data_IF_083596542783
#
_entry.id   IF_083596542783
#
_cell.length_a   1.000
_cell.length_b   1.000
_cell.length_c   1.000
_cell.angle_alpha   90.00
_cell.angle_beta   90.00
_cell.angle_gamma   90.00
#
_symmetry.space_group_name_H-M   'P 1'
#
loop_
_entity.id
_entity.type
_entity.pdbx_description
1 polymer ?
#
# COMPACT_ATOMS: atom_id res chain seq x y z
N UNK A 1 -0.50 19.35 11.51
CA UNK A 1 -1.52 18.76 12.06
C UNK A 1 -1.45 17.25 12.14
N UNK A 2 -1.54 16.54 13.42
CA UNK A 2 -1.49 15.13 13.68
C UNK A 2 -3.02 14.56 13.42
N UNK A 3 -2.80 13.38 12.67
CA UNK A 3 -3.68 12.98 12.06
C UNK A 3 -3.99 10.95 12.68
N UNK A 4 -4.74 10.91 12.78
CA UNK A 4 -4.73 9.70 13.59
C UNK A 4 -5.92 8.84 13.22
N UNK A 5 -6.52 7.18 13.19
CA UNK A 5 -7.31 6.85 13.37
C UNK A 5 -7.68 5.30 14.34
N UNK A 6 -8.91 4.72 14.17
CA UNK A 6 -9.22 4.32 14.93
C UNK A 6 -8.09 2.48 14.23
N UNK A 7 -7.71 1.94 15.65
CA UNK A 7 -7.18 0.93 15.48
C UNK A 7 -8.11 0.25 16.40
N UNK A 8 -7.96 -1.76 16.26
CA UNK A 8 -8.00 -2.53 17.58
C UNK A 8 -7.08 -2.32 18.38
N UNK A 9 -6.41 -1.70 18.54
CA UNK A 9 -5.24 -1.44 19.61
C UNK A 9 -6.23 -0.17 20.63
N UNK A 10 -5.44 -0.21 21.83
CA UNK A 10 -6.02 1.16 22.90
C UNK A 10 -6.18 2.03 22.62
N UNK A 11 -4.90 2.28 21.41
CA UNK A 11 -4.23 3.67 20.71
C UNK A 11 -4.55 4.05 20.00
N UNK A 12 -5.29 4.68 19.16
CA UNK A 12 -5.52 5.35 17.52
C UNK A 12 -4.18 5.16 16.96
N UNK A 13 -4.24 4.99 15.82
CA UNK A 13 -3.23 4.78 15.11
C UNK A 13 -2.81 5.86 14.56
N UNK A 14 -1.68 6.38 14.55
CA UNK A 14 -0.94 7.30 13.34
C UNK A 14 -1.17 7.42 12.30
N UNK A 15 -1.30 8.29 11.38
CA UNK A 15 -1.23 8.64 9.72
C UNK A 15 0.04 7.97 9.53
N UNK A 16 0.25 6.89 8.90
CA UNK A 16 1.60 6.16 8.61
C UNK A 16 2.06 7.55 6.90
N UNK A 17 1.34 8.40 6.21
CA UNK A 17 1.79 9.65 5.75
C UNK A 17 0.45 10.13 5.58
N UNK A 18 1.25 11.89 5.10
CA UNK A 18 0.38 13.09 5.26
C UNK A 18 1.12 14.02 4.05
N UNK A 19 0.11 14.60 3.08
CA UNK A 19 0.43 15.00 2.32
C UNK A 19 -0.10 16.59 2.71
N UNK A 20 0.52 17.43 2.25
CA UNK A 20 -0.69 18.81 2.09
C UNK A 20 -0.34 19.59 0.54
N UNK A 21 -1.44 19.80 0.51
CA UNK A 21 -1.54 20.14 -1.04
C UNK A 21 -0.90 21.35 -1.46
N UNK A 22 -0.23 21.86 -2.17
CA UNK A 22 0.51 22.95 -2.67
C UNK A 22 -0.44 24.25 -2.55
N UNK A 23 -1.71 24.47 -2.50
CA UNK A 23 -2.03 25.75 -1.89
C UNK A 23 -2.15 25.69 -0.11
N UNK A 24 -2.35 24.89 0.33
CA UNK A 24 -2.09 24.74 1.72
C UNK A 24 -3.76 24.57 2.44
N UNK A 25 -4.52 24.23 1.11
CA UNK A 25 -5.82 24.12 1.69
C UNK A 25 -6.46 22.68 2.18
N UNK A 26 -5.47 21.53 1.43
CA UNK A 26 -6.34 20.12 1.95
C UNK A 26 -4.88 19.19 2.65
N UNK A 27 -4.79 18.47 2.83
CA UNK A 27 -4.65 17.75 3.76
C UNK A 27 -4.78 16.23 3.16
N UNK A 28 -4.18 15.23 2.26
CA UNK A 28 -4.24 13.71 2.42
C UNK A 28 -3.74 13.33 3.44
N UNK A 29 -4.32 11.69 4.14
CA UNK A 29 -3.69 11.28 5.02
C UNK A 29 -4.07 9.59 4.91
N UNK A 30 -3.17 8.83 4.87
CA UNK A 30 -3.22 7.23 4.98
C UNK A 30 -3.07 7.03 6.44
N UNK A 31 -3.73 6.39 6.83
CA UNK A 31 -4.36 6.10 8.25
C UNK A 31 -5.47 4.79 8.06
N UNK A 32 -4.32 3.63 8.58
CA UNK A 32 -4.56 2.58 8.76
C UNK A 32 -4.41 1.57 6.84
N UNK A 33 -3.86 1.55 6.33
CA UNK A 33 -4.12 1.66 4.81
C UNK A 33 -5.25 3.07 3.76
N UNK A 34 -6.24 3.31 4.96
CA UNK A 34 -6.98 4.00 4.10
C UNK A 34 -6.78 5.53 3.86
N UNK A 35 -7.34 6.08 3.19
CA UNK A 35 -6.74 7.24 2.25
C UNK A 35 -8.23 7.92 2.97
N UNK A 36 -7.65 9.45 3.45
CA UNK A 36 -8.96 10.39 3.64
C UNK A 36 -7.95 11.71 3.30
N UNK A 37 -9.17 12.49 2.96
CA UNK A 37 -8.84 13.91 2.62
C UNK A 37 -9.83 14.95 3.26
N UNK A 38 -8.99 15.82 3.55
CA UNK A 38 -9.53 17.13 4.56
C UNK A 38 -9.49 18.58 4.11
N UNK A 39 -9.40 19.20 4.62
CA UNK A 39 -9.47 20.53 4.67
C UNK A 39 -8.55 21.08 5.65
N UNK A 40 -7.04 21.56 5.75
CA UNK A 40 -6.68 21.75 6.41
C UNK A 40 -7.40 22.65 7.72
N UNK A 41 -7.15 22.47 8.99
CA UNK A 41 -7.53 23.42 9.97
C UNK A 41 -7.01 24.67 10.24
N UNK A 42 -7.73 26.19 10.86
CA UNK A 42 -7.47 26.99 11.01
C UNK A 42 -6.04 27.02 12.33
N UNK A 43 -5.15 27.64 12.16
CA UNK A 43 -4.09 27.58 12.85
C UNK A 43 -4.09 28.22 13.93
N UNK A 44 -4.08 27.42 15.45
CA UNK A 44 -5.08 28.06 16.66
C UNK A 44 -3.99 28.03 17.52
N UNK A 45 -2.75 27.85 17.47
CA UNK A 45 -1.70 27.96 18.10
C UNK A 45 -1.19 26.82 18.54
N UNK A 46 -1.88 25.60 19.10
CA UNK A 46 -1.59 24.32 19.13
C UNK A 46 -1.66 23.79 17.52
N UNK A 47 -0.91 22.48 17.87
CA UNK A 47 -0.91 21.85 17.29
C UNK A 47 -2.33 21.02 17.02
N UNK A 48 -2.96 20.66 15.88
CA UNK A 48 -4.31 20.31 15.60
C UNK A 48 -4.07 18.57 15.80
N UNK A 49 -5.14 17.74 16.77
CA UNK A 49 -5.14 16.50 15.98
C UNK A 49 -6.64 15.84 15.85
N UNK A 50 -6.95 15.50 14.59
CA UNK A 50 -7.63 14.91 13.46
C UNK A 50 -8.02 13.61 14.08
N UNK A 51 -9.06 13.16 14.38
CA UNK A 51 -9.37 11.80 14.57
C UNK A 51 -10.34 11.74 13.45
N UNK A 52 -9.93 10.75 12.33
CA UNK A 52 -10.38 10.59 11.52
C UNK A 52 -11.86 9.39 11.55
N UNK A 53 -12.00 8.97 12.52
CA UNK A 53 -12.88 8.07 12.69
C UNK A 53 -14.33 8.86 14.07
N UNK A 54 -13.82 9.96 14.35
CA UNK A 54 -14.79 10.93 14.75
C UNK A 54 -14.46 12.19 14.67
N UNK A 55 -14.39 12.96 13.26
CA UNK A 55 -13.73 13.83 13.03
C UNK A 55 -14.39 14.88 13.55
N UNK A 56 -13.51 16.19 13.94
CA UNK A 56 -14.01 17.60 14.07
C UNK A 56 -13.90 18.38 13.26
N UNK A 57 -13.45 18.12 11.92
CA UNK A 57 -13.16 18.85 10.49
C UNK A 57 -14.15 17.80 9.44
N UNK A 58 -14.76 18.74 8.21
CA UNK A 58 -15.49 17.80 7.28
C UNK A 58 -13.99 16.60 6.99
N UNK A 59 -14.16 15.90 6.74
CA UNK A 59 -13.42 14.43 6.20
C UNK A 59 -13.90 13.16 5.31
N UNK A 60 -13.21 13.44 4.12
CA UNK A 60 -14.13 11.81 3.15
C UNK A 60 -12.94 11.14 3.03
N UNK A 61 -13.51 9.79 3.15
CA UNK A 61 -12.84 8.49 2.98
C UNK A 61 -12.77 8.30 1.16
N UNK A 62 -11.83 8.17 0.86
CA UNK A 62 -11.26 8.32 -0.65
C UNK A 62 -11.06 6.37 -1.34
N UNK A 63 -10.50 5.22 -0.28
CA UNK A 63 -10.34 4.45 -0.31
C UNK A 63 -11.36 3.31 0.61
N UNK A 64 -11.60 2.42 0.08
CA UNK A 64 -12.07 1.00 1.07
C UNK A 64 -11.00 -0.51 0.61
N UNK A 65 -10.17 -0.65 -0.69
CA UNK A 65 -9.21 -1.71 -0.96
C UNK A 65 -7.72 -0.82 -0.36
N UNK A 66 -7.56 0.22 0.15
CA UNK A 66 -6.22 1.01 0.61
C UNK A 66 -5.74 2.04 -0.40
N UNK A 67 -4.32 2.16 -0.03
CA UNK A 67 -3.32 3.32 -0.85
C UNK A 67 -2.60 2.77 -0.32
N UNK A 68 -1.86 2.59 -1.59
CA UNK A 68 0.15 2.42 -1.12
C UNK A 68 0.75 3.54 -1.02
N UNK A 69 0.86 4.61 -2.47
CA UNK A 69 1.51 5.51 -2.32
C UNK A 69 0.09 6.89 -2.46
N UNK A 70 0.25 7.83 -2.07
CA UNK A 70 -0.43 9.11 -2.24
C UNK A 70 -0.12 10.55 -2.35
N UNK A 71 -0.96 11.48 -3.29
CA UNK A 71 -0.03 12.78 -3.33
C UNK A 71 -1.30 13.51 -4.27
N UNK A 72 -0.88 14.69 -4.23
CA UNK A 72 -1.89 16.07 -4.91
C UNK A 72 -1.08 15.36 -6.14
N UNK A 73 -2.11 16.29 -7.28
CA UNK A 73 -1.89 16.14 -9.19
C UNK A 73 -2.59 17.62 -9.12
N UNK A 74 -2.49 18.13 -10.31
CA UNK A 74 -2.75 19.39 -10.79
C UNK A 74 -2.71 20.29 -10.07
N UNK A 75 -1.81 20.40 -9.76
CA UNK A 75 -1.08 21.72 -8.14
C UNK A 75 -2.60 21.56 -7.15
N UNK A 76 -2.83 20.92 -6.81
CA UNK A 76 -3.66 20.28 -5.77
C UNK A 76 -4.65 20.23 -6.12
N UNK A 77 -5.51 20.19 -7.05
CA UNK A 77 -7.04 20.20 -7.67
C UNK A 77 -7.87 18.55 -7.53
N UNK A 78 -6.66 18.13 -7.66
CA UNK A 78 -6.91 16.82 -8.23
C UNK A 78 -5.59 15.90 -6.57
N UNK A 79 -6.53 14.61 -5.84
CA UNK A 79 -6.12 13.70 -5.57
C UNK A 79 -5.82 12.17 -5.95
N UNK A 80 -4.63 11.92 -5.86
CA UNK A 80 -4.25 10.86 -6.79
C UNK A 80 -4.18 9.65 -5.68
N UNK A 81 -3.76 8.25 -6.25
CA UNK A 81 -3.11 7.16 -4.77
C UNK A 81 -3.25 5.81 -5.91
N UNK A 82 -1.92 5.06 -5.31
CA UNK A 82 -1.94 4.05 -6.21
C UNK A 82 -2.68 2.97 -5.11
N UNK A 83 -2.93 1.67 -5.97
CA UNK A 83 -2.76 0.42 -5.60
C UNK A 83 -2.64 -0.93 -6.45
N UNK A 84 -1.24 -1.53 -5.76
CA UNK A 84 -0.15 -2.13 -7.43
C UNK A 84 0.02 -1.69 -8.21
N UNK A 85 -0.43 -2.08 -9.27
CA UNK A 85 -0.05 -1.43 -11.04
C UNK A 85 -1.34 -0.45 -11.38
N UNK A 86 -2.26 0.06 -10.30
CA UNK A 86 -3.36 0.87 -11.06
C UNK A 86 -3.27 2.45 -10.19
N UNK A 87 -3.35 3.34 -11.08
CA UNK A 87 -3.32 4.95 -10.58
C UNK A 87 -4.96 5.24 -10.23
N UNK A 88 -5.16 5.77 -9.42
CA UNK A 88 -6.84 6.23 -9.22
C UNK A 88 -6.01 7.57 -9.00
N UNK A 89 -7.37 8.58 -9.88
CA UNK A 89 -7.50 9.81 -9.43
C UNK A 89 -9.01 10.66 -9.21
N UNK A 90 -9.01 11.65 -8.14
CA UNK A 90 -10.50 12.07 -8.40
C UNK A 90 -10.14 13.85 -8.02
N UNK A 91 -10.64 14.48 -8.43
CA UNK A 91 -10.99 15.88 -8.78
C UNK A 91 -11.38 16.52 -7.04
N UNK A 92 -10.87 16.81 -6.81
CA UNK A 92 -11.03 17.75 -5.22
C UNK A 92 -12.70 18.28 -4.93
N UNK A 93 -12.91 19.02 -6.21
CA UNK A 93 -14.50 19.57 -6.46
C UNK A 93 -15.97 18.85 -6.44
N UNK A 94 -14.97 17.61 -7.01
CA UNK A 94 -16.12 16.02 -6.98
C UNK A 94 -16.63 15.72 -5.36
N UNK A 95 -15.77 15.59 -4.60
CA UNK A 95 -15.40 14.86 -3.17
C UNK A 95 -16.70 15.70 -2.41
N UNK A 96 -17.71 15.24 -2.13
CA UNK A 96 -18.57 15.46 -1.02
C UNK A 96 -18.05 15.07 0.12
N UNK A 97 -17.77 16.45 1.13
CA UNK A 97 -17.45 16.17 2.80
C UNK A 97 -18.71 15.92 3.67
N UNK A 98 -18.08 14.65 4.49
CA UNK A 98 -19.61 14.73 5.05
C UNK A 98 -19.08 15.55 6.58
N UNK A 99 -19.65 16.20 6.84
CA UNK A 99 -19.91 17.04 8.30
C UNK A 99 -19.93 16.70 9.26
N UNK A 100 -19.51 17.11 10.34
CA UNK A 100 -19.56 16.43 11.63
C UNK A 100 -20.49 15.78 12.13
N UNK A 101 -20.63 14.61 12.34
CA UNK A 101 -21.58 13.52 12.89
C UNK A 101 -22.32 15.05 14.04
N UNK A 102 -23.47 15.30 14.33
CA UNK A 102 -23.90 15.85 15.26
C UNK A 102 -24.46 15.12 16.48
N UNK A 103 -24.14 13.77 16.31
CA UNK A 103 -24.15 12.37 17.28
C UNK A 103 -23.62 11.14 17.12
N UNK A 104 -22.96 10.95 17.75
CA UNK A 104 -21.50 9.57 18.17
C UNK A 104 -23.06 8.16 18.24
N UNK A 105 -24.07 8.26 18.18
CA UNK A 105 -24.80 6.79 18.45
C UNK A 105 -24.93 6.60 16.25
N UNK A 106 -24.96 7.65 15.25
CA UNK A 106 -25.20 7.40 13.88
C UNK A 106 -24.04 6.11 13.67
N UNK A 107 -24.90 4.97 13.28
CA UNK A 107 -24.07 4.12 12.44
C UNK A 107 -23.39 4.52 11.18
N UNK A 108 -22.33 4.63 11.16
CA UNK A 108 -21.41 4.84 9.85
C UNK A 108 -22.27 4.31 8.73
N UNK A 109 -22.63 5.43 7.44
CA UNK A 109 -23.33 4.39 6.38
C UNK A 109 -22.07 4.45 5.59
N UNK A 110 -22.45 3.16 5.05
CA UNK A 110 -20.99 2.91 3.87
C UNK A 110 -20.69 3.82 2.81
N UNK A 111 -20.21 4.82 2.90
CA UNK A 111 -19.98 5.68 2.03
C UNK A 111 -18.60 5.82 1.34
N UNK A 112 -18.09 4.40 1.59
CA UNK A 112 -16.54 4.24 1.09
C UNK A 112 -17.01 3.81 -0.26
N UNK A 113 -17.91 2.74 -0.30
CA UNK A 113 -18.32 1.90 -1.75
C UNK A 113 -18.53 2.84 -3.13
N UNK A 114 -18.74 4.31 -2.38
CA UNK A 114 -19.04 5.25 -4.08
C UNK A 114 -17.88 6.31 -4.14
N UNK A 115 -16.69 6.30 -3.18
CA UNK A 115 -15.90 6.90 -3.05
C UNK A 115 -14.48 6.36 -4.25
N UNK A 116 -14.83 5.08 -4.33
CA UNK A 116 -13.78 3.98 -5.85
C UNK A 116 -13.96 4.84 -7.18
N UNK A 117 -15.80 4.30 -6.94
CA UNK A 117 -16.35 4.27 -8.18
C UNK A 117 -16.24 6.02 -9.09
N UNK A 118 -16.06 6.46 -7.89
CA UNK A 118 -16.29 8.22 -8.63
C UNK A 118 -14.45 8.40 -9.13
N UNK A 119 -13.66 7.37 -8.73
CA UNK A 119 -12.26 7.90 -9.33
C UNK A 119 -12.11 7.19 -10.57
N UNK A 120 -11.36 8.04 -11.78
CA UNK A 120 -10.74 7.32 -12.62
C UNK A 120 -9.15 6.95 -12.63
N UNK A 121 -9.25 5.41 -13.53
CA UNK A 121 -8.38 4.53 -12.87
C UNK A 121 -7.86 4.53 -13.80
N UNK A 122 -6.62 4.51 -13.90
CA UNK A 122 -5.25 3.86 -14.88
C UNK A 122 -4.30 2.94 -14.32
N UNK A 123 -4.49 1.61 -14.80
CA UNK A 123 -3.85 0.27 -14.83
C UNK A 123 -2.34 0.57 -16.00
N UNK A 124 -1.72 0.25 -15.04
CA UNK A 124 -0.05 0.18 -15.49
C UNK A 124 0.24 -1.28 -15.82
N UNK A 125 0.92 -1.78 -17.51
CA UNK A 125 0.98 -2.77 -17.67
C UNK A 125 2.60 -2.68 -17.91
N UNK A 126 3.27 -2.79 -17.01
CA UNK A 126 4.90 -3.18 -17.85
C UNK A 126 5.27 -4.40 -17.87
N UNK A 127 5.42 -4.77 -19.21
CA UNK A 127 5.78 -6.14 -19.84
C UNK A 127 7.72 -6.19 -19.61
N UNK A 128 7.96 -7.42 -19.26
CA UNK A 128 9.46 -7.02 -19.17
C UNK A 128 9.76 -8.52 -19.90
N UNK A 129 10.81 -8.73 -20.97
CA UNK A 129 10.78 -9.75 -21.54
C UNK A 129 11.56 -10.77 -20.46
N UNK A 130 10.81 -12.17 -20.39
CA UNK A 130 11.52 -12.90 -19.27
C UNK A 130 13.19 -13.21 -19.02
N UNK A 131 13.99 -13.19 -18.73
CA UNK A 131 15.24 -13.17 -18.68
C UNK A 131 15.30 -15.11 -18.71
N UNK A 132 16.03 -15.10 -19.91
CA UNK A 132 16.33 -16.48 -20.48
C UNK A 132 17.47 -16.55 -20.41
N UNK A 133 18.52 -16.69 -19.44
CA UNK A 133 20.48 -17.45 -19.46
C UNK A 133 20.53 -18.29 -20.06
N UNK A 134 21.58 -18.51 -20.86
CA UNK A 134 21.68 -19.46 -21.69
C UNK A 134 23.25 -19.92 -20.93
N UNK A 135 23.52 -20.56 -20.79
CA UNK A 135 24.52 -21.92 -19.66
C UNK A 135 24.22 -22.44 -18.30
N UNK A 136 25.15 -22.62 -17.81
CA UNK A 136 25.17 -23.66 -16.48
C UNK A 136 25.69 -22.69 -15.64
N UNK A 137 25.09 -22.74 -14.45
CA UNK A 137 25.75 -22.05 -12.99
C UNK A 137 25.34 -22.86 -12.28
N UNK A 138 26.51 -23.31 -11.29
CA UNK A 138 26.67 -24.03 -10.36
C UNK A 138 26.96 -23.29 -8.77
N UNK A 139 26.04 -23.05 -8.19
CA UNK A 139 25.88 -22.64 -6.49
C UNK A 139 26.70 -24.11 -6.17
N UNK A 140 28.04 -23.58 -5.09
CA UNK A 140 28.98 -25.13 -4.28
C UNK A 140 28.39 -24.83 -3.01
N UNK A 141 28.42 -25.80 -2.44
CA UNK A 141 28.62 -26.44 -0.85
C UNK A 141 27.42 -25.27 -0.12
N UNK A 142 26.48 -25.09 -0.32
CA UNK A 142 25.40 -24.67 0.40
C UNK A 142 24.49 -25.21 1.45
N UNK A 143 24.27 -25.02 2.10
CA UNK A 143 22.80 -25.67 3.35
C UNK A 143 21.87 -25.24 2.14
N UNK A 144 20.86 -26.60 1.37
CA UNK A 144 19.41 -26.22 1.37
C UNK A 144 18.84 -26.69 1.72
N UNK A 145 17.60 -25.84 1.46
CA UNK A 145 16.17 -26.91 2.23
C UNK A 145 15.44 -26.86 0.85
N UNK A 146 14.92 -28.20 0.71
CA UNK A 146 14.44 -28.27 -0.06
C UNK A 146 13.30 -28.36 -0.89
N UNK A 147 12.30 -28.10 0.42
CA UNK A 147 10.43 -27.71 0.64
C UNK A 147 9.89 -28.82 -0.45
N UNK A 148 10.52 -29.72 -0.73
CA UNK A 148 9.92 -31.41 -1.19
C UNK A 148 8.76 -31.57 -1.02
N UNK A 149 7.72 -31.75 -1.51
CA UNK A 149 6.44 -32.38 -0.94
C UNK A 149 6.13 -33.44 -0.23
N UNK A 150 7.10 -34.59 -0.20
CA UNK A 150 7.43 -35.90 0.42
C UNK A 150 8.40 -35.39 1.59
N UNK A 151 9.62 -34.08 1.47
CA UNK A 151 10.40 -34.59 2.63
C UNK A 151 10.41 -33.17 2.76
N UNK A 152 9.27 -32.04 3.30
CA UNK A 152 9.24 -30.83 3.29
C UNK A 152 10.24 -30.18 4.19
N UNK A 153 11.13 -30.98 5.13
CA UNK A 153 11.89 -30.48 6.36
C UNK A 153 13.42 -31.25 5.99
N UNK A 154 13.38 -31.83 4.29
CA UNK A 154 15.00 -32.35 4.13
C UNK A 154 15.73 -30.91 3.69
N UNK A 155 16.89 -31.35 4.70
CA UNK A 155 17.96 -30.63 4.40
C UNK A 155 19.15 -30.65 4.27
N UNK A 156 19.82 -30.52 2.91
CA UNK A 156 21.20 -30.83 2.69
C UNK A 156 22.48 -29.82 2.88
N UNK A 157 23.26 -30.78 3.58
CA UNK A 157 24.33 -29.70 4.23
C UNK A 157 25.12 -29.67 3.09
N UNK A 158 26.73 -28.70 2.79
CA UNK A 158 27.18 -29.27 1.64
C UNK A 158 26.78 -29.32 0.70
N UNK A 159 25.78 -28.85 -0.15
CA UNK A 159 24.96 -29.41 -1.80
C UNK A 159 25.10 -28.08 -2.59
N UNK A 160 25.55 -28.73 -3.52
CA UNK A 160 25.43 -28.23 -4.86
C UNK A 160 24.17 -27.97 -5.91
N UNK A 161 23.90 -26.97 -5.96
CA UNK A 161 22.70 -26.62 -6.96
C UNK A 161 23.13 -25.99 -8.30
N UNK A 162 22.62 -27.28 -9.14
CA UNK A 162 22.98 -27.15 -10.48
C UNK A 162 21.73 -26.09 -11.43
N UNK A 163 22.27 -24.86 -12.29
CA UNK A 163 21.04 -23.89 -12.77
C UNK A 163 20.96 -23.92 -14.41
N UNK A 164 20.97 -24.20 -14.81
CA UNK A 164 20.45 -24.92 -16.51
C UNK A 164 19.29 -23.63 -17.18
N UNK A 165 20.33 -22.77 -17.55
CA UNK A 165 19.35 -21.67 -18.18
C UNK A 165 18.62 -20.63 -16.97
N UNK A 166 17.47 -21.08 -16.72
CA UNK A 166 16.61 -20.05 -15.86
C UNK A 166 15.62 -21.34 -15.04
N UNK A 167 16.27 -22.35 -14.97
CA UNK A 167 15.44 -23.42 -13.89
C UNK A 167 16.73 -24.43 -13.43
N UNK A 168 16.27 -24.70 -12.06
CA UNK A 168 17.17 -26.08 -11.28
C UNK A 168 17.36 -26.89 -12.31
N UNK A 169 18.32 -27.67 -12.63
CA UNK A 169 18.13 -28.93 -13.00
C UNK A 169 18.56 -30.00 -12.06
N UNK A 170 19.35 -29.86 -11.51
CA UNK A 170 19.54 -31.02 -9.77
C UNK A 170 20.22 -30.27 -8.79
N UNK A 171 19.76 -31.00 -7.39
CA UNK A 171 20.51 -30.70 -6.10
C UNK A 171 20.97 -31.48 -5.73
N UNK A 172 22.17 -31.95 -5.29
CA UNK A 172 22.88 -32.88 -5.01
C UNK A 172 23.90 -32.77 -3.78
N UNK A 173 24.67 -33.60 -3.04
CA UNK A 173 26.03 -33.50 -2.75
C UNK A 173 26.95 -32.77 -3.18
N UNK A 174 27.82 -31.99 -2.41
CA UNK A 174 29.15 -31.06 -3.15
C UNK A 174 29.52 -31.62 -3.61
N UNK A 175 30.23 -31.33 -5.33
CA UNK A 175 30.66 -32.26 -6.02
C UNK A 175 30.07 -33.09 -6.93
N UNK A 176 28.77 -33.15 -6.84
CA UNK A 176 28.01 -34.30 -7.98
C UNK A 176 27.38 -33.65 -8.96
N UNK A 177 27.98 -32.50 -9.29
CA UNK A 177 27.36 -31.28 -10.34
C UNK A 177 28.26 -31.86 -11.29
N UNK A 178 27.82 -32.62 -12.39
CA UNK A 178 28.24 -32.83 -13.54
C UNK A 178 27.53 -31.45 -14.44
N UNK A 179 28.85 -31.04 -15.06
CA UNK A 179 28.55 -29.30 -15.49
C UNK A 179 28.49 -29.84 -17.28
#
# INVERSE_FOLDING_TARGET
AKVVGRTTAPDPAPASDVRLSPDGRHLLALVSTQLFVMPVPPASGETPTINVSSPAVPVARLTDIGADEILFANAGRTAAWTVGSSLFRRELPSISFEAPAPNPTASPRPAAARAEEAATVTDFVVETPRAAPKGVIVLRGGRVVTMAAEKSDEVLENADVVIEGNRIRSVGPAGSAEI
#
